data_IF_627294178330
#
_entry.id   IF_627294178330
#
_cell.length_a   1.000
_cell.length_b   1.000
_cell.length_c   1.000
_cell.angle_alpha   90.00
_cell.angle_beta   90.00
_cell.angle_gamma   90.00
#
_symmetry.space_group_name_H-M   'P 1'
#
loop_
_entity.id
_entity.type
_entity.pdbx_description
1 polymer ?
#
# COMPACT_ATOMS: atom_id res chain seq x y z
N UNK A 1 19.77 11.38 5.25
CA UNK A 1 19.39 12.33 4.33
C UNK A 1 18.08 12.50 4.38
N UNK A 2 17.18 11.98 5.38
CA UNK A 2 15.82 12.03 5.45
C UNK A 2 15.28 12.76 6.50
N UNK A 3 15.93 13.44 7.91
CA UNK A 3 15.92 14.06 8.86
C UNK A 3 15.94 15.32 8.72
N UNK A 4 16.31 15.89 8.04
CA UNK A 4 16.55 17.80 7.82
C UNK A 4 15.81 18.07 7.04
N UNK A 5 15.19 17.98 5.76
CA UNK A 5 13.89 18.24 5.51
C UNK A 5 12.26 18.42 6.18
N UNK A 6 12.86 17.96 7.40
CA UNK A 6 11.19 18.09 8.00
C UNK A 6 11.08 19.41 8.76
N UNK A 7 12.48 20.30 8.57
CA UNK A 7 12.29 21.53 9.03
C UNK A 7 11.74 22.89 8.66
N UNK A 8 11.55 23.16 6.82
CA UNK A 8 11.42 23.86 6.53
C UNK A 8 10.07 24.33 5.79
N UNK A 9 8.32 23.26 6.51
CA UNK A 9 7.42 23.68 6.43
C UNK A 9 7.20 24.11 4.83
N UNK A 10 7.91 23.97 4.08
CA UNK A 10 7.77 24.83 2.58
C UNK A 10 7.20 24.14 1.58
N UNK A 11 5.84 23.34 1.06
CA UNK A 11 4.97 22.58 0.20
C UNK A 11 5.54 23.89 -0.89
N UNK A 12 5.43 25.18 -0.88
CA UNK A 12 5.64 26.00 -1.92
C UNK A 12 6.67 25.68 -2.57
N UNK A 13 7.83 25.58 -1.74
CA UNK A 13 9.22 25.11 -2.15
C UNK A 13 9.61 24.10 -2.85
N UNK A 14 9.12 22.63 -2.49
CA UNK A 14 8.91 21.39 -2.97
C UNK A 14 8.21 21.63 -4.84
N UNK A 15 7.15 22.60 -4.37
CA UNK A 15 6.12 22.82 -5.74
C UNK A 15 6.64 23.15 -6.85
N UNK A 16 7.27 24.04 -6.67
CA UNK A 16 8.37 24.70 -7.44
C UNK A 16 9.44 24.25 -7.70
N UNK A 17 10.05 23.39 -7.15
CA UNK A 17 10.78 22.22 -7.63
C UNK A 17 10.49 21.37 -8.68
N UNK A 18 8.87 20.96 -8.62
CA UNK A 18 8.27 20.07 -9.40
C UNK A 18 7.96 20.55 -10.68
N UNK A 19 7.45 22.19 -10.43
CA UNK A 19 7.79 22.66 -11.95
C UNK A 19 8.75 22.96 -12.41
N UNK A 20 9.72 23.06 -11.62
CA UNK A 20 11.12 23.51 -12.56
C UNK A 20 11.64 22.08 -13.35
N UNK A 21 11.36 21.01 -12.84
CA UNK A 21 11.13 19.52 -12.75
C UNK A 21 10.42 19.48 -14.29
N UNK A 22 9.59 19.76 -13.99
CA UNK A 22 8.43 20.07 -15.80
C UNK A 22 8.85 20.52 -16.59
N UNK A 23 9.41 22.02 -16.15
CA UNK A 23 9.95 22.73 -17.15
C UNK A 23 10.98 22.22 -17.84
N UNK A 24 12.01 21.74 -17.22
CA UNK A 24 13.54 21.40 -17.79
C UNK A 24 13.56 19.97 -18.32
N UNK A 25 11.80 19.25 -18.26
CA UNK A 25 11.48 17.92 -19.17
C UNK A 25 11.96 17.26 -18.42
N UNK A 26 12.44 16.64 -17.09
CA UNK A 26 12.73 15.60 -16.72
C UNK A 26 11.85 15.17 -15.70
N UNK A 27 11.39 13.59 -15.58
CA UNK A 27 10.64 12.58 -15.38
C UNK A 27 10.29 12.78 -14.81
N UNK A 28 9.46 13.14 -13.70
CA UNK A 28 9.32 13.05 -12.15
C UNK A 28 8.78 11.78 -11.70
N UNK A 29 9.57 11.41 -10.47
CA UNK A 29 9.36 9.84 -9.94
C UNK A 29 8.92 9.55 -8.92
N UNK A 30 8.46 8.02 -8.25
CA UNK A 30 7.72 7.95 -7.00
C UNK A 30 8.67 8.81 -6.28
N UNK A 31 10.00 9.13 -6.29
CA UNK A 31 10.71 9.62 -4.99
C UNK A 31 10.41 11.36 -4.98
N UNK A 32 10.44 11.63 -6.22
CA UNK A 32 9.71 13.38 -6.35
C UNK A 32 7.88 13.63 -5.48
N UNK A 33 7.51 12.48 -6.11
CA UNK A 33 6.05 12.62 -5.50
C UNK A 33 5.98 12.37 -3.89
N UNK A 34 7.21 11.55 -3.03
CA UNK A 34 6.70 10.80 -1.60
C UNK A 34 7.87 12.38 -1.28
N UNK A 35 8.72 13.22 -1.60
CA UNK A 35 9.28 14.12 -1.26
C UNK A 35 8.39 15.38 -0.84
N UNK A 36 7.50 15.72 -2.09
CA UNK A 36 6.46 16.65 -2.39
C UNK A 36 4.90 16.51 -1.21
N UNK A 37 4.96 15.01 -1.34
CA UNK A 37 4.01 14.62 0.19
C UNK A 37 4.55 14.45 1.30
N UNK A 38 5.54 14.10 1.71
CA UNK A 38 6.64 14.49 2.86
C UNK A 38 6.11 15.98 3.67
N UNK A 39 6.99 17.14 2.27
CA UNK A 39 6.52 18.56 2.55
C UNK A 39 5.00 18.45 3.30
N UNK A 40 3.84 18.32 1.90
CA UNK A 40 2.71 19.08 2.54
C UNK A 40 2.53 18.11 4.14
N UNK A 41 2.69 16.98 4.51
CA UNK A 41 2.56 16.35 5.37
C UNK A 41 3.18 16.89 7.14
N UNK A 42 4.40 17.28 6.65
CA UNK A 42 4.84 18.19 7.71
C UNK A 42 4.12 19.44 8.25
N UNK A 43 3.06 19.63 7.10
CA UNK A 43 2.32 21.08 7.39
C UNK A 43 0.94 20.70 7.83
N UNK A 44 1.00 19.49 8.52
CA UNK A 44 -0.49 18.74 8.49
C UNK A 44 -1.93 18.76 7.17
N UNK A 45 -1.09 19.04 5.97
CA UNK A 45 -2.01 19.62 4.52
C UNK A 45 -2.29 18.00 4.02
N UNK A 46 -3.27 17.59 4.49
CA UNK A 46 -3.89 16.56 4.13
C UNK A 46 -4.34 16.52 2.65
N UNK A 47 -5.41 17.23 2.53
CA UNK A 47 -5.33 17.81 1.22
C UNK A 47 -4.36 17.63 0.41
N UNK A 48 -3.49 18.25 0.39
CA UNK A 48 -2.34 18.42 -0.57
C UNK A 48 -1.31 17.14 -0.70
N UNK A 49 -1.49 16.67 0.59
CA UNK A 49 -1.01 15.01 0.30
C UNK A 49 -1.74 14.18 -0.73
N UNK A 50 -2.86 14.36 -0.43
CA UNK A 50 -3.96 13.69 -1.60
C UNK A 50 -4.13 13.71 -2.70
N UNK A 51 -3.88 14.96 -3.39
CA UNK A 51 -3.63 15.55 -4.17
C UNK A 51 -2.40 14.76 -5.07
N UNK A 52 -1.05 15.22 -4.70
CA UNK A 52 0.22 14.49 -5.04
C UNK A 52 0.23 13.25 -5.53
N UNK A 53 -0.39 12.80 -4.17
CA UNK A 53 -1.14 11.10 -3.98
C UNK A 53 -1.53 10.34 -5.58
N UNK A 54 -2.70 10.99 -5.82
CA UNK A 54 -3.49 10.82 -6.73
C UNK A 54 -2.83 11.11 -8.33
N UNK A 55 -2.14 12.61 -8.18
CA UNK A 55 -1.01 12.75 -9.18
C UNK A 55 0.07 11.57 -9.72
N UNK A 56 0.43 11.44 -8.31
CA UNK A 56 1.61 10.21 -8.33
C UNK A 56 0.61 8.92 -9.55
N UNK A 57 -0.57 8.56 -8.76
CA UNK A 57 -0.82 7.86 -9.14
C UNK A 57 -1.26 7.45 -10.98
N UNK A 58 -1.78 8.44 -11.22
CA UNK A 58 -2.08 8.92 -12.45
C UNK A 58 -1.09 9.30 -13.06
N UNK A 59 -0.13 9.50 -12.83
CA UNK A 59 1.01 9.67 -14.01
C UNK A 59 2.19 8.19 -14.13
N UNK A 60 2.34 7.69 -12.44
CA UNK A 60 3.22 6.00 -12.64
C UNK A 60 2.25 5.42 -12.29
N UNK A 61 1.12 5.24 -12.13
CA UNK A 61 0.39 3.94 -12.11
C UNK A 61 -0.28 3.87 -10.44
N UNK A 62 -1.08 4.16 -10.03
CA UNK A 62 -1.63 3.27 -8.49
C UNK A 62 -1.06 1.80 -8.00
N UNK A 63 0.08 1.07 -8.38
CA UNK A 63 0.63 0.22 -7.79
C UNK A 63 1.94 0.73 -7.76
N UNK A 64 2.39 1.95 -7.95
CA UNK A 64 3.62 2.60 -7.91
C UNK A 64 3.46 3.12 -6.44
N UNK A 65 2.88 3.30 -5.49
CA UNK A 65 2.52 4.04 -4.34
C UNK A 65 3.34 2.97 -3.27
N UNK A 66 3.70 3.43 -2.44
CA UNK A 66 4.91 2.59 -1.76
C UNK A 66 4.84 3.04 -0.06
N UNK A 67 5.64 2.90 0.60
CA UNK A 67 5.79 2.79 1.96
C UNK A 67 5.61 4.26 2.45
N UNK A 68 6.32 4.58 2.00
CA UNK A 68 6.86 6.53 1.70
C UNK A 68 5.37 7.30 1.73
N UNK A 69 4.82 6.96 0.27
CA UNK A 69 3.82 7.81 0.15
C UNK A 69 2.20 7.37 1.16
N UNK A 70 1.80 6.15 1.22
CA UNK A 70 1.14 6.02 2.58
C UNK A 70 1.54 6.59 3.74
N UNK A 71 2.92 6.17 4.17
CA UNK A 71 3.59 7.33 5.65
C UNK A 71 3.34 8.54 5.49
N UNK A 72 3.57 9.36 4.39
CA UNK A 72 2.94 10.77 4.41
C UNK A 72 1.51 10.85 4.91
N UNK A 73 0.91 10.40 4.25
CA UNK A 73 -0.57 10.42 4.20
C UNK A 73 -1.06 10.11 5.72
N UNK A 74 -0.82 8.91 6.57
CA UNK A 74 -1.29 8.92 7.79
C UNK A 74 -0.40 9.59 8.69
N UNK A 75 1.09 10.22 8.26
CA UNK A 75 1.51 11.91 9.15
C UNK A 75 0.48 12.79 8.93
N UNK A 76 0.15 12.93 7.83
CA UNK A 76 -0.71 14.11 7.89
C UNK A 76 -2.13 14.03 8.49
N UNK A 77 -2.45 12.92 8.62
CA UNK A 77 -3.88 12.66 9.04
C UNK A 77 -3.39 12.55 10.65
N UNK A 78 -2.58 12.47 11.28
CA UNK A 78 -2.07 12.55 12.47
C UNK A 78 -2.14 14.17 12.81
N UNK A 79 -1.58 14.68 12.18
CA UNK A 79 -0.80 16.00 11.95
C UNK A 79 -1.99 16.95 12.26
N UNK A 80 -2.74 16.45 11.43
CA UNK A 80 -4.44 17.20 10.64
C UNK A 80 -5.13 17.33 11.88
N UNK A 81 -5.34 16.33 13.08
CA UNK A 81 -5.99 15.75 13.45
C UNK A 81 -7.77 15.53 13.28
N UNK A 82 -7.25 14.74 11.68
CA UNK A 82 -8.09 14.35 10.63
C UNK A 82 -9.14 13.95 10.98
N UNK A 83 -10.40 13.32 10.96
CA UNK A 83 -11.23 12.84 11.52
C UNK A 83 -11.37 11.36 11.89
N UNK A 84 -11.58 10.52 12.56
CA UNK A 84 -11.32 9.04 13.03
C UNK A 84 -11.59 8.01 11.85
N UNK A 85 -12.46 8.63 11.04
CA UNK A 85 -13.19 7.98 10.04
C UNK A 85 -12.00 8.28 8.47
N UNK A 86 -11.97 9.26 8.55
CA UNK A 86 -10.94 9.56 7.51
C UNK A 86 -9.47 8.67 7.54
N UNK A 87 -9.23 8.91 8.71
CA UNK A 87 -7.73 8.30 8.92
C UNK A 87 -7.90 6.52 9.21
N UNK A 88 -8.87 6.10 9.30
CA UNK A 88 -9.35 4.89 9.26
C UNK A 88 -9.48 4.39 7.47
N UNK A 89 -10.09 4.86 6.66
CA UNK A 89 -10.45 5.12 5.20
C UNK A 89 -8.95 4.92 5.03
N UNK A 90 -7.96 5.62 4.87
CA UNK A 90 -6.49 5.69 4.46
C UNK A 90 -5.69 4.24 5.01
N UNK A 91 -6.08 3.60 6.09
CA UNK A 91 -5.48 2.64 7.13
C UNK A 91 -5.86 1.78 6.24
N UNK A 92 -6.95 1.56 5.93
CA UNK A 92 -7.89 0.38 5.36
C UNK A 92 -7.33 0.05 3.46
N UNK A 93 -7.00 1.21 2.77
CA UNK A 93 -6.09 1.33 2.05
C UNK A 93 -4.95 0.58 1.94
N UNK A 94 -4.26 1.08 2.75
CA UNK A 94 -3.07 0.67 3.38
C UNK A 94 -2.61 -0.79 3.74
N UNK A 95 -3.79 -1.22 4.12
CA UNK A 95 -4.06 -3.07 4.74
C UNK A 95 -4.65 -3.58 3.86
N UNK A 96 -5.27 -2.71 2.49
CA UNK A 96 -5.79 -3.42 1.06
C UNK A 96 -4.55 -3.55 0.41
N UNK A 97 -3.37 -2.79 -0.07
CA UNK A 97 -2.52 -2.75 -0.12
C UNK A 97 -1.58 -3.88 -0.26
N UNK A 98 -0.75 -4.47 -1.57
CA UNK A 98 0.37 -5.28 -0.93
C UNK A 98 1.61 -4.55 -0.16
N UNK A 99 1.77 -3.60 0.31
CA UNK A 99 2.92 -2.45 0.75
C UNK A 99 2.93 -3.37 1.83
N UNK A 100 4.15 -3.68 2.63
CA UNK A 100 4.26 -4.16 3.88
C UNK A 100 4.58 -3.29 4.50
N UNK A 101 4.06 -3.78 5.78
CA UNK A 101 3.53 -3.04 7.20
C UNK A 101 4.75 -3.38 8.04
N UNK A 102 5.54 -1.83 8.10
CA UNK A 102 7.04 -1.69 8.79
C UNK A 102 6.80 -1.24 10.28
N UNK A 103 7.23 -1.73 11.25
CA UNK A 103 7.17 -0.52 12.90
C UNK A 103 6.79 0.55 12.64
N UNK A 104 7.60 1.70 11.96
CA UNK A 104 7.09 2.51 11.57
C UNK A 104 5.72 3.14 11.22
N UNK A 105 5.02 2.47 10.38
CA UNK A 105 3.73 2.24 9.88
C UNK A 105 2.81 1.82 10.55
N UNK A 106 3.17 0.80 11.46
CA UNK A 106 1.90 0.27 12.72
C UNK A 106 2.03 1.50 13.51
N UNK A 107 3.14 2.47 14.00
CA UNK A 107 3.18 3.43 14.68
C UNK A 107 2.01 4.42 14.35
N UNK A 108 2.38 4.98 13.08
CA UNK A 108 1.39 5.83 12.62
C UNK A 108 -0.12 5.97 12.40
N UNK A 109 -0.42 4.31 12.00
CA UNK A 109 -2.05 3.89 12.02
C UNK A 109 -2.69 4.03 13.60
N UNK A 110 -1.46 3.59 14.86
CA UNK A 110 -2.01 3.47 15.76
C UNK A 110 -2.29 4.71 16.34
N UNK A 111 -1.38 5.99 16.13
CA UNK A 111 -1.62 7.37 16.50
C UNK A 111 -2.87 7.98 15.82
N UNK A 112 -3.12 7.23 14.53
CA UNK A 112 -3.92 7.86 13.42
C UNK A 112 -5.90 7.65 13.56
N UNK A 113 -5.63 6.34 14.00
CA UNK A 113 -7.09 5.40 14.84
C UNK A 113 -7.09 4.69 15.81
N UNK A 114 -5.78 4.80 16.56
CA UNK A 114 -5.90 4.56 18.03
C UNK A 114 -5.82 3.03 17.81
N UNK A 115 -4.92 2.31 19.19
CA UNK A 115 -4.28 0.67 19.24
C UNK A 115 -5.50 -0.29 18.96
N UNK A 116 -6.23 0.29 19.56
CA UNK A 116 -7.92 -0.67 19.58
C UNK A 116 -8.46 -0.91 18.23
N UNK A 117 -8.64 0.50 17.32
CA UNK A 117 -9.17 -0.02 16.35
C UNK A 117 -8.30 -0.68 15.18
N UNK A 118 -7.22 -0.43 15.23
CA UNK A 118 -5.77 -0.74 14.58
C UNK A 118 -5.75 -2.66 14.52
N UNK A 119 -5.97 -2.87 15.72
CA UNK A 119 -6.08 -4.47 15.93
C UNK A 119 -6.83 -5.08 15.40
N UNK A 120 -8.08 -4.55 15.60
CA UNK A 120 -9.34 -4.88 14.83
C UNK A 120 -9.15 -5.11 13.68
N UNK A 121 -8.75 -3.76 12.68
CA UNK A 121 -8.76 -3.78 11.26
C UNK A 121 -7.56 -5.14 11.19
N UNK A 122 -6.10 -5.11 11.78
CA UNK A 122 -5.48 -5.78 11.30
C UNK A 122 -6.46 -7.29 11.53
N UNK A 123 -6.48 -7.63 12.75
CA UNK A 123 -7.31 -9.27 12.70
C UNK A 123 -8.87 -9.23 11.77
N UNK A 124 -9.17 -8.52 10.93
CA UNK A 124 -10.43 -8.71 10.16
C UNK A 124 -9.83 -8.78 8.50
N UNK A 125 -8.19 -8.55 8.82
CA UNK A 125 -7.53 -8.91 7.18
C UNK A 125 -6.76 -10.34 7.51
N UNK A 126 -6.59 -11.04 8.94
CA UNK A 126 -5.85 -11.92 8.96
C UNK A 126 -7.33 -13.03 8.60
N UNK A 127 -8.49 -12.61 9.53
CA UNK A 127 -9.49 -13.49 8.69
C UNK A 127 -9.63 -13.87 7.82
N UNK A 128 -10.15 -12.63 6.89
CA UNK A 128 -10.16 -12.66 5.33
C UNK A 128 -8.93 -13.27 4.76
N UNK A 129 -7.64 -13.44 5.24
CA UNK A 129 -6.95 -14.17 4.51
C UNK A 129 -6.65 -15.73 4.63
N UNK A 130 -6.86 -16.05 5.93
CA UNK A 130 -7.32 -17.10 6.29
C UNK A 130 -8.71 -17.95 5.74
N UNK A 131 -9.67 -17.01 5.50
CA UNK A 131 -11.10 -17.78 4.79
C UNK A 131 -10.77 -18.34 3.40
N UNK A 132 -10.28 -16.94 2.79
CA UNK A 132 -9.62 -17.07 1.26
C UNK A 132 -8.20 -18.10 1.08
N UNK A 133 -7.73 -18.96 2.05
CA UNK A 133 -6.98 -19.65 2.08
C UNK A 133 -7.75 -20.80 2.36
N UNK A 134 -8.71 -21.23 3.23
CA UNK A 134 -9.79 -22.53 3.40
C UNK A 134 -10.32 -22.47 2.23
N UNK A 135 -11.07 -21.59 1.36
CA UNK A 135 -11.85 -21.51 0.47
C UNK A 135 -11.09 -22.32 -0.90
N UNK A 136 -9.86 -22.05 -1.32
CA UNK A 136 -8.93 -22.27 -2.16
C UNK A 136 -8.15 -23.78 -1.99
N UNK A 137 -8.51 -24.12 -0.55
CA UNK A 137 -7.60 -25.79 -0.21
C UNK A 137 -8.81 -26.56 -0.09
N UNK A 138 -10.08 -26.19 -0.28
CA UNK A 138 -11.08 -27.42 -0.26
C UNK A 138 -11.68 -26.89 -2.18
N UNK A 139 -11.00 -26.49 -2.91
CA UNK A 139 -11.49 -26.45 -4.59
C UNK A 139 -10.22 -27.10 -5.06
N UNK A 140 -9.39 -28.00 -4.79
CA UNK A 140 -8.82 -28.72 -5.42
C UNK A 140 -9.47 -30.37 -5.64
N UNK A 141 -9.93 -30.27 -6.70
CA UNK A 141 -10.44 -32.13 -7.27
C UNK A 141 -9.55 -32.75 -6.68
N UNK A 142 -9.67 -34.06 -6.14
CA UNK A 142 -9.24 -34.88 -5.98
C UNK A 142 -9.16 -36.16 -7.70
N UNK A 143 -8.56 -35.65 -8.52
CA UNK A 143 -8.28 -36.55 -9.66
C UNK A 143 -7.68 -37.81 -9.29
N UNK A 144 -8.53 -38.71 -8.88
CA UNK A 144 -8.91 -40.04 -8.11
C UNK A 144 -9.04 -40.69 -9.94
N UNK A 145 -7.96 -41.10 -10.86
CA UNK A 145 -8.21 -41.36 -12.05
C UNK A 145 -8.27 -43.31 -11.96
N UNK A 146 -8.87 -43.90 -12.33
CA UNK A 146 -8.86 -45.10 -12.20
C UNK A 146 -8.03 -45.58 -13.44
N UNK A 147 -7.09 -46.27 -13.06
CA UNK A 147 -6.52 -46.81 -13.95
C UNK A 147 -6.69 -48.15 -14.80
N UNK A 148 -7.59 -47.98 -15.99
CA UNK A 148 -8.11 -49.31 -16.86
C UNK A 148 -6.99 -50.21 -16.27
N UNK A 149 -7.01 -51.67 -16.31
CA UNK A 149 -6.37 -52.87 -16.08
C UNK A 149 -6.53 -53.39 -17.39
N UNK A 150 -5.71 -53.00 -18.37
CA UNK A 150 -5.63 -53.75 -19.27
C UNK A 150 -4.97 -54.95 -19.59
N UNK A 151 -5.66 -55.83 -20.49
CA UNK A 151 -5.57 -57.86 -20.23
C UNK A 151 -3.90 -57.45 -20.72
N UNK A 152 -3.70 -58.80 -20.36
CA UNK A 152 -2.48 -60.00 -20.50
C UNK A 152 -3.01 -60.81 -21.44
N UNK A 153 -2.47 -61.03 -22.73
CA UNK A 153 -2.54 -61.96 -24.04
C UNK A 153 -0.91 -62.30 -24.69
N UNK A 154 -0.96 -63.52 -24.68
CA UNK A 154 0.21 -63.77 -24.70
C UNK A 154 1.25 -63.68 -26.16
N UNK A 155 2.35 -63.33 -25.96
CA UNK A 155 3.52 -63.86 -27.40
C UNK A 155 3.45 -64.68 -27.96
N UNK A 156 3.60 -64.66 -29.42
CA UNK A 156 4.38 -65.63 -29.82
C UNK A 156 5.95 -65.94 -29.84
N UNK A 157 6.16 -66.55 -30.37
CA UNK A 157 8.05 -66.88 -30.51
C UNK A 157 7.96 -66.95 -31.84
N UNK A 158 9.35 -67.16 -32.49
CA UNK A 158 9.70 -66.49 -33.88
C UNK A 158 9.30 -67.22 -35.14
#
# INVERSE_FOLDING_TARGET
LISAHARNKAPDAAESVFACMQQARVTPTIVTFNALASAHASCADLPGVERVLTTAAQQLGSSALDRFSYGALLLACVRATASSIVSRKHVQSLLSSKVQLNEYLRSLCARAVGDKQLVRMLAERDTRQRTAFDARSVSRPSTSAPTKRGGWGPSPPP
#
